data_IF_588355946955
#
_entry.id   IF_588355946955
#
_cell.length_a   1.000
_cell.length_b   1.000
_cell.length_c   1.000
_cell.angle_alpha   90.00
_cell.angle_beta   90.00
_cell.angle_gamma   90.00
#
_symmetry.space_group_name_H-M   'P 1'
#
loop_
_entity.id
_entity.type
_entity.pdbx_description
1 polymer ?
#
# COMPACT_ATOMS: atom_id res chain seq x y z
N UNK A 1 -36.31 -20.99 2.77
CA UNK A 1 -35.52 -20.40 3.19
C UNK A 1 -35.71 -18.79 2.90
N UNK A 2 -35.32 -17.86 3.87
CA UNK A 2 -35.68 -17.87 5.30
C UNK A 2 -37.19 -16.74 5.77
N UNK A 3 -38.00 -17.20 6.69
CA UNK A 3 -39.01 -16.70 7.57
C UNK A 3 -37.92 -15.19 8.12
N UNK A 4 -38.90 -14.14 8.33
CA UNK A 4 -38.80 -12.93 8.69
C UNK A 4 -39.21 -11.59 7.53
N UNK A 5 -40.48 -11.19 7.95
CA UNK A 5 -41.50 -10.34 7.49
C UNK A 5 -43.28 -10.46 7.93
N UNK A 6 -42.83 -11.40 9.16
CA UNK A 6 -44.61 -11.33 9.34
C UNK A 6 -43.83 -10.70 11.24
N UNK A 7 -44.16 -9.15 11.47
CA UNK A 7 -43.94 -8.29 12.46
C UNK A 7 -44.00 -6.74 12.81
N UNK A 8 -44.16 -6.42 11.02
CA UNK A 8 -44.79 -4.83 11.17
C UNK A 8 -45.91 -4.19 11.61
N UNK A 9 -46.92 -5.34 11.53
CA UNK A 9 -48.03 -4.00 11.62
C UNK A 9 -48.04 -4.25 13.59
N UNK A 10 -47.64 -4.87 14.16
CA UNK A 10 -47.51 -4.95 15.80
C UNK A 10 -46.69 -3.63 16.54
N UNK A 11 -46.42 -2.66 15.55
CA UNK A 11 -45.37 -1.60 16.39
C UNK A 11 -46.26 -0.88 15.95
N UNK A 12 -47.33 -0.83 15.04
CA UNK A 12 -47.80 1.18 14.83
C UNK A 12 -49.00 0.86 16.33
N UNK A 13 -48.36 2.25 17.04
CA UNK A 13 -49.25 2.60 17.76
C UNK A 13 -50.82 2.98 17.23
N UNK A 14 -51.75 2.51 18.41
CA UNK A 14 -53.12 2.59 17.60
C UNK A 14 -53.59 4.42 17.06
N UNK A 15 -52.53 5.27 17.29
CA UNK A 15 -52.51 6.71 17.06
C UNK A 15 -52.04 7.08 15.25
N UNK A 16 -52.45 5.72 14.25
CA UNK A 16 -51.61 6.41 13.05
C UNK A 16 -53.02 6.31 12.34
N UNK A 17 -54.28 6.40 12.55
CA UNK A 17 -54.96 7.21 11.96
C UNK A 17 -55.56 8.44 13.22
N UNK A 18 -54.84 9.44 12.37
CA UNK A 18 -55.35 10.42 13.02
C UNK A 18 -55.71 11.53 11.82
N UNK A 19 -56.33 10.93 11.32
CA UNK A 19 -56.98 12.54 10.55
C UNK A 19 -58.21 12.87 11.55
N UNK A 20 -57.64 14.83 11.14
CA UNK A 20 -58.54 15.66 12.15
C UNK A 20 -59.94 15.18 13.10
N UNK A 21 -59.79 15.00 14.21
CA UNK A 21 -60.78 14.00 15.01
C UNK A 21 -61.81 14.70 15.29
N UNK A 22 -63.25 14.76 14.44
CA UNK A 22 -64.03 15.74 14.69
C UNK A 22 -64.67 15.72 15.50
N UNK A 23 -64.28 14.82 16.97
CA UNK A 23 -65.35 14.77 18.10
C UNK A 23 -63.77 15.22 19.30
N UNK A 24 -63.14 15.80 19.22
CA UNK A 24 -61.98 16.28 20.07
C UNK A 24 -63.34 16.90 21.18
N UNK A 25 -64.11 17.72 21.01
CA UNK A 25 -65.27 18.37 22.16
C UNK A 25 -66.30 17.39 22.65
N UNK A 26 -66.26 16.37 22.16
CA UNK A 26 -67.32 15.20 22.53
C UNK A 26 -68.32 15.06 21.33
N UNK A 27 -68.92 14.16 20.82
CA UNK A 27 -69.73 14.12 20.16
C UNK A 27 -70.93 12.62 20.66
N UNK A 28 -71.75 12.96 20.19
CA UNK A 28 -73.11 12.08 20.32
C UNK A 28 -72.82 10.68 19.80
N UNK A 29 -73.15 9.56 19.82
CA UNK A 29 -73.47 8.39 19.18
C UNK A 29 -73.93 8.61 17.64
N UNK A 30 -75.08 9.26 17.58
CA UNK A 30 -75.52 9.12 16.24
C UNK A 30 -74.58 10.07 15.23
N UNK A 31 -74.07 11.32 15.80
CA UNK A 31 -73.20 12.17 15.23
C UNK A 31 -71.84 10.98 14.58
N UNK A 32 -71.73 9.95 15.48
CA UNK A 32 -70.07 9.04 15.09
C UNK A 32 -70.62 8.29 13.82
N UNK A 33 -72.03 8.08 14.34
CA UNK A 33 -72.51 6.97 13.31
C UNK A 33 -73.08 7.72 11.77
N UNK A 34 -73.17 8.52 11.90
CA UNK A 34 -73.47 9.78 10.90
C UNK A 34 -71.97 9.68 9.79
N UNK A 35 -71.26 10.27 10.34
CA UNK A 35 -69.72 10.55 9.82
C UNK A 35 -69.20 9.17 9.52
N UNK A 36 -69.13 8.00 10.40
CA UNK A 36 -68.97 7.34 9.84
C UNK A 36 -69.89 6.22 8.29
N UNK A 37 -70.88 6.83 8.51
CA UNK A 37 -71.84 6.10 7.08
C UNK A 37 -70.92 7.02 6.17
N UNK A 38 -71.17 8.66 6.56
CA UNK A 38 -70.50 9.41 4.99
C UNK A 38 -69.01 8.75 4.52
N UNK A 39 -67.98 8.79 5.57
CA UNK A 39 -66.65 7.68 5.32
C UNK A 39 -66.66 6.45 4.98
N UNK A 40 -67.79 5.93 5.15
CA UNK A 40 -67.40 4.11 4.65
C UNK A 40 -67.18 4.13 3.39
N UNK A 41 -65.89 3.88 2.84
CA UNK A 41 -65.51 3.30 2.32
C UNK A 41 -65.28 1.32 2.02
N UNK A 42 -66.09 0.78 1.09
CA UNK A 42 -66.15 -0.20 0.92
C UNK A 42 -64.61 -0.63 0.71
N UNK A 43 -64.49 -1.91 1.06
CA UNK A 43 -63.08 -2.22 0.80
C UNK A 43 -62.75 -2.27 -0.74
N UNK A 44 -63.91 -2.33 -1.94
CA UNK A 44 -63.62 -2.60 -3.10
C UNK A 44 -62.76 -1.15 -3.63
N UNK A 45 -63.16 -0.06 -2.52
CA UNK A 45 -62.93 1.71 -3.34
C UNK A 45 -62.01 1.92 -2.70
N UNK A 46 -61.42 1.14 -1.37
CA UNK A 46 -60.09 1.44 -0.90
C UNK A 46 -59.34 0.51 -1.88
N UNK A 47 -59.31 -0.91 -2.27
CA UNK A 47 -58.39 -1.86 -3.05
C UNK A 47 -58.42 -0.81 -4.18
N UNK A 48 -59.02 -0.09 -5.26
CA UNK A 48 -58.61 0.49 -6.54
C UNK A 48 -58.30 2.21 -5.91
N UNK A 49 -58.49 3.02 -5.39
CA UNK A 49 -57.59 3.98 -4.75
C UNK A 49 -56.19 3.28 -4.59
N UNK A 50 -55.91 2.31 -3.82
CA UNK A 50 -54.76 1.88 -4.00
C UNK A 50 -53.81 1.53 -5.08
N UNK A 51 -54.87 0.70 -5.83
CA UNK A 51 -54.23 0.25 -7.40
C UNK A 51 -53.66 1.35 -7.96
N UNK A 52 -54.59 2.66 -7.61
CA UNK A 52 -54.51 3.57 -8.86
C UNK A 52 -53.15 4.54 -7.85
N UNK A 53 -53.17 4.73 -7.00
CA UNK A 53 -51.72 5.24 -6.04
C UNK A 53 -50.59 4.68 -6.68
N UNK A 54 -50.77 3.15 -6.21
CA UNK A 54 -49.27 2.42 -6.69
C UNK A 54 -49.00 3.01 -7.81
N UNK A 55 -49.86 2.45 -9.15
CA UNK A 55 -49.62 3.02 -10.42
C UNK A 55 -49.40 4.05 -11.02
N UNK A 56 -49.69 5.54 -10.26
CA UNK A 56 -48.80 6.87 -10.50
C UNK A 56 -47.84 6.70 -9.64
N UNK A 57 -46.98 6.37 -8.35
CA UNK A 57 -46.05 5.93 -7.95
C UNK A 57 -45.05 5.33 -8.87
N UNK A 58 -45.56 4.47 -9.28
CA UNK A 58 -44.78 3.68 -10.38
C UNK A 58 -44.16 4.47 -11.57
N UNK A 59 -45.06 5.11 -12.07
CA UNK A 59 -45.30 5.62 -13.88
C UNK A 59 -44.13 6.73 -12.97
N UNK A 60 -44.23 7.95 -11.80
CA UNK A 60 -43.33 8.78 -11.60
C UNK A 60 -41.85 7.97 -11.30
N UNK A 61 -41.63 6.72 -10.66
CA UNK A 61 -40.22 6.56 -10.09
C UNK A 61 -39.53 6.04 -11.85
N UNK A 62 -40.56 5.64 -12.52
CA UNK A 62 -39.79 5.40 -13.59
C UNK A 62 -39.73 6.01 -14.70
N UNK A 63 -40.16 7.53 -14.53
CA UNK A 63 -39.84 8.78 -15.23
C UNK A 63 -38.63 9.30 -14.63
N UNK A 64 -38.53 9.13 -13.26
CA UNK A 64 -37.50 9.55 -12.52
C UNK A 64 -36.05 8.60 -12.62
N UNK A 65 -36.24 7.38 -12.84
CA UNK A 65 -35.39 6.71 -13.03
C UNK A 65 -34.48 6.88 -14.37
N UNK A 66 -35.22 6.84 -15.72
CA UNK A 66 -35.09 6.91 -16.78
C UNK A 66 -34.49 8.31 -17.30
N UNK A 67 -34.64 9.79 -16.74
CA UNK A 67 -33.94 10.83 -16.14
C UNK A 67 -33.07 10.72 -15.77
N UNK A 68 -32.51 10.01 -14.41
CA UNK A 68 -31.68 10.01 -14.16
C UNK A 68 -30.63 9.10 -14.70
N UNK A 69 -30.97 7.98 -15.22
CA UNK A 69 -29.83 7.18 -16.29
C UNK A 69 -29.96 7.97 -17.37
N UNK A 70 -30.42 8.31 -18.18
CA UNK A 70 -30.30 9.77 -19.33
C UNK A 70 -29.37 10.38 -18.74
N UNK A 71 -29.10 11.40 -17.64
CA UNK A 71 -28.65 12.19 -16.83
C UNK A 71 -27.01 11.72 -17.21
N UNK A 72 -27.03 10.35 -16.14
CA UNK A 72 -26.03 9.60 -16.06
C UNK A 72 -25.50 9.12 -17.20
N UNK A 73 -25.89 8.70 -18.30
CA UNK A 73 -25.02 8.45 -19.74
C UNK A 73 -24.47 9.71 -20.62
N UNK A 74 -25.26 10.89 -20.64
CA UNK A 74 -24.99 11.72 -20.68
C UNK A 74 -23.52 12.45 -20.11
N UNK A 75 -23.30 12.23 -18.83
CA UNK A 75 -21.89 12.59 -18.21
C UNK A 75 -21.05 11.88 -19.12
N UNK A 76 -19.80 12.61 -19.38
CA UNK A 76 -18.61 12.03 -19.92
C UNK A 76 -18.36 10.57 -19.13
N UNK A 77 -18.48 9.25 -19.50
CA UNK A 77 -18.34 8.45 -18.91
C UNK A 77 -16.56 8.48 -18.63
N UNK A 78 -16.18 8.50 -17.76
CA UNK A 78 -14.65 8.15 -16.70
C UNK A 78 -14.09 7.10 -17.96
N UNK A 79 -13.02 7.64 -19.07
CA UNK A 79 -12.55 6.38 -19.79
C UNK A 79 -11.73 6.17 -18.50
N UNK A 80 -11.83 4.51 -18.35
CA UNK A 80 -10.39 4.23 -17.46
C UNK A 80 -9.24 4.30 -18.20
N UNK A 81 -8.79 5.43 -18.12
CA UNK A 81 -7.00 5.64 -18.82
C UNK A 81 -6.55 4.94 -17.09
N UNK A 82 -5.81 3.56 -18.30
CA UNK A 82 -5.39 2.53 -17.31
C UNK A 82 -3.79 3.58 -17.02
N UNK A 83 -3.77 3.85 -15.81
CA UNK A 83 -2.59 4.79 -14.86
C UNK A 83 -1.50 3.89 -15.28
N UNK A 84 -0.52 4.40 -15.66
CA UNK A 84 0.85 3.21 -16.14
C UNK A 84 1.03 2.86 -14.30
N UNK A 85 1.02 1.70 -14.01
CA UNK A 85 1.78 0.98 -13.10
C UNK A 85 2.73 1.59 -12.29
N UNK A 86 2.47 2.09 -11.04
CA UNK A 86 2.90 3.38 -10.40
C UNK A 86 4.08 2.71 -9.78
N UNK A 87 5.50 3.10 -10.46
CA UNK A 87 6.86 2.49 -10.54
C UNK A 87 7.33 3.45 -9.47
N UNK A 88 6.99 2.89 -8.57
CA UNK A 88 8.00 3.01 -7.25
C UNK A 88 9.66 3.62 -7.63
N UNK A 89 10.52 4.40 -7.26
CA UNK A 89 11.85 4.66 -7.33
C UNK A 89 12.42 3.46 -7.04
N UNK A 90 12.00 2.77 -5.84
CA UNK A 90 12.76 0.90 -5.41
C UNK A 90 12.85 0.51 -6.99
N UNK A 91 11.79 0.16 -7.39
CA UNK A 91 11.16 -1.03 -8.91
C UNK A 91 12.17 -0.42 -9.83
N UNK A 92 12.13 0.83 -10.08
CA UNK A 92 12.74 1.74 -11.03
C UNK A 92 14.22 1.40 -11.16
N UNK A 93 14.89 1.35 -9.80
CA UNK A 93 16.11 1.63 -9.18
C UNK A 93 16.69 -0.36 -9.49
N UNK A 94 15.55 -1.18 -9.12
CA UNK A 94 15.90 -2.52 -9.58
C UNK A 94 15.68 -3.17 -11.15
N UNK A 95 15.24 -2.27 -11.33
CA UNK A 95 14.76 -2.75 -13.21
C UNK A 95 16.21 -1.77 -13.99
N UNK A 96 16.90 -1.22 -13.17
CA UNK A 96 17.95 -0.50 -14.09
C UNK A 96 18.84 -1.44 -13.68
N UNK A 97 19.38 -1.59 -12.84
CA UNK A 97 20.15 -2.82 -11.58
C UNK A 97 20.01 -3.96 -12.25
N UNK A 98 19.17 -4.87 -12.77
CA UNK A 98 18.99 -5.64 -13.02
C UNK A 98 19.55 -5.49 -14.77
N UNK A 99 19.92 -4.55 -15.49
CA UNK A 99 20.88 -4.30 -16.61
C UNK A 99 21.94 -4.52 -16.93
N UNK A 100 22.68 -4.44 -15.38
CA UNK A 100 23.87 -4.57 -15.48
C UNK A 100 24.17 -5.69 -14.24
N UNK A 101 23.54 -6.16 -13.39
CA UNK A 101 24.04 -7.25 -12.13
C UNK A 101 23.00 -8.71 -12.79
N UNK A 102 22.09 -8.83 -13.55
CA UNK A 102 21.20 -9.55 -14.01
C UNK A 102 19.76 -10.14 -13.07
N UNK A 103 19.09 -10.55 -13.63
CA UNK A 103 17.86 -11.21 -12.78
C UNK A 103 17.69 -10.99 -11.53
N UNK A 104 18.94 -11.25 -10.98
CA UNK A 104 19.58 -11.35 -9.82
C UNK A 104 20.02 -10.52 -8.36
N UNK A 105 19.85 -9.06 -9.43
CA UNK A 105 19.85 -7.85 -8.62
C UNK A 105 19.72 -7.53 -7.30
N UNK A 106 18.06 -8.21 -6.65
CA UNK A 106 18.16 -8.17 -5.37
C UNK A 106 18.80 -8.90 -4.30
N UNK A 107 19.99 -9.69 -4.77
CA UNK A 107 20.44 -10.73 -4.22
C UNK A 107 21.50 -9.96 -3.51
N UNK A 108 21.99 -9.25 -4.54
CA UNK A 108 23.28 -8.01 -4.66
C UNK A 108 23.44 -7.02 -3.90
N UNK A 109 22.28 -6.21 -3.94
CA UNK A 109 21.81 -4.96 -3.58
C UNK A 109 20.30 -4.81 -2.95
N UNK A 110 20.43 -3.98 -2.14
CA UNK A 110 19.12 -3.77 -1.14
C UNK A 110 19.17 -2.22 -1.69
N UNK A 111 17.48 -1.83 -2.28
CA UNK A 111 17.12 -0.58 -2.86
C UNK A 111 16.28 0.01 -1.57
N UNK A 112 16.20 1.18 -0.99
CA UNK A 112 14.77 1.78 -0.20
C UNK A 112 14.88 3.43 -0.95
N UNK A 113 13.58 3.64 0.18
CA UNK A 113 13.57 4.86 -0.53
C UNK A 113 14.04 5.88 0.69
N UNK A 114 15.09 7.04 -0.21
CA UNK A 114 15.86 8.00 1.08
C UNK A 114 15.30 9.13 1.18
N UNK A 115 15.94 10.37 1.21
CA UNK A 115 15.64 11.61 1.96
C UNK A 115 14.06 11.95 1.60
N UNK A 116 13.67 11.46 0.16
CA UNK A 116 12.30 12.01 -0.46
C UNK A 116 11.59 10.85 -1.20
N UNK A 117 10.86 10.66 -1.55
CA UNK A 117 9.93 9.62 -1.93
C UNK A 117 10.18 9.51 -3.37
N UNK A 118 10.94 10.29 -3.82
CA UNK A 118 11.37 10.23 -5.44
C UNK A 118 12.85 9.65 -5.71
N UNK A 119 13.91 9.76 -4.30
CA UNK A 119 15.02 9.61 -4.25
C UNK A 119 15.53 7.95 -3.96
N UNK A 120 15.90 7.22 -4.54
CA UNK A 120 16.21 6.50 -4.03
C UNK A 120 17.77 6.14 -3.37
N UNK A 121 17.98 5.43 -1.98
CA UNK A 121 19.46 5.02 -1.93
C UNK A 121 19.43 3.34 -1.74
N UNK A 122 21.04 3.01 -1.97
CA UNK A 122 21.05 1.59 -1.96
C UNK A 122 22.82 1.00 -1.31
N UNK A 123 22.24 0.00 -0.59
CA UNK A 123 23.05 -0.72 0.03
C UNK A 123 23.53 -1.92 -0.84
N UNK A 124 24.69 -2.79 -0.83
CA UNK A 124 25.83 -3.44 -1.04
C UNK A 124 25.26 -4.70 -0.06
N UNK A 125 24.31 -6.13 -0.51
CA UNK A 125 24.13 -6.94 0.29
C UNK A 125 25.40 -7.88 0.50
N UNK A 126 26.60 -8.23 -0.30
CA UNK A 126 27.53 -9.12 -0.40
C UNK A 126 28.74 -8.32 -1.29
N UNK A 127 29.93 -7.71 -0.46
CA UNK A 127 31.07 -7.37 -1.21
C UNK A 127 32.38 -8.77 -0.99
N UNK A 128 31.53 -9.45 -2.11
CA UNK A 128 32.41 -10.45 -2.05
C UNK A 128 33.42 -10.20 -3.36
N UNK A 129 34.65 -10.66 -3.39
CA UNK A 129 35.88 -9.93 -4.20
C UNK A 129 35.28 -10.10 -5.44
N UNK A 130 34.34 -10.71 -6.08
CA UNK A 130 33.89 -11.39 -7.50
C UNK A 130 32.20 -10.66 -7.53
N UNK A 131 32.29 -9.94 -6.57
CA UNK A 131 30.37 -9.49 -6.35
C UNK A 131 30.16 -7.83 -7.25
N UNK A 132 28.99 -8.59 -8.11
CA UNK A 132 28.77 -7.81 -9.24
C UNK A 132 28.28 -6.67 -8.95
N UNK A 133 28.18 -6.59 -7.38
CA UNK A 133 27.56 -5.50 -7.32
C UNK A 133 29.07 -4.57 -6.70
N UNK A 134 29.82 -4.71 -6.19
CA UNK A 134 31.33 -4.09 -5.95
C UNK A 134 31.80 -3.83 -7.05
N UNK A 135 32.02 -4.63 -8.49
CA UNK A 135 32.74 -4.39 -9.35
C UNK A 135 31.83 -3.22 -10.14
N UNK A 136 30.84 -3.48 -10.14
CA UNK A 136 29.26 -2.02 -10.77
C UNK A 136 29.22 -1.29 -9.95
N UNK A 137 29.53 -0.77 -8.81
CA UNK A 137 29.45 -0.01 -7.35
C UNK A 137 28.93 1.63 -8.50
N UNK A 138 29.75 1.90 -9.02
CA UNK A 138 29.91 3.27 -9.58
C UNK A 138 28.59 3.76 -11.19
N UNK A 139 28.40 2.19 -11.57
CA UNK A 139 26.98 2.18 -12.77
C UNK A 139 25.52 2.09 -11.48
N UNK A 140 25.93 1.44 -10.69
CA UNK A 140 24.98 2.04 -9.00
C UNK A 140 24.43 2.85 -8.61
N UNK A 141 25.57 3.70 -8.42
CA UNK A 141 25.69 5.11 -7.82
C UNK A 141 25.07 6.01 -8.88
N UNK A 142 25.18 5.51 -10.32
CA UNK A 142 24.27 6.42 -11.54
C UNK A 142 22.78 6.62 -11.11
N UNK A 143 22.24 5.07 -10.94
CA UNK A 143 21.10 4.75 -10.73
C UNK A 143 20.17 5.46 -9.15
N UNK A 144 20.90 4.84 -7.93
CA UNK A 144 20.57 4.97 -6.93
C UNK A 144 21.67 5.83 -5.66
N UNK A 145 21.77 6.59 -4.77
CA UNK A 145 22.72 7.32 -4.13
C UNK A 145 22.70 5.88 -2.99
N UNK A 146 23.98 6.16 -3.28
CA UNK A 146 24.47 4.88 -2.17
C UNK A 146 24.10 5.33 -0.47
N UNK A 147 24.18 4.50 0.44
CA UNK A 147 23.23 5.32 1.63
C UNK A 147 24.38 6.17 2.16
N UNK A 148 24.04 7.09 2.62
CA UNK A 148 25.05 8.07 3.56
C UNK A 148 26.10 7.41 4.81
N UNK A 149 27.29 7.84 4.83
CA UNK A 149 27.99 6.69 5.68
C UNK A 149 28.15 5.72 5.83
N UNK A 150 28.24 4.46 4.95
CA UNK A 150 28.28 3.33 4.00
C UNK A 150 29.60 3.69 3.47
N UNK A 151 30.64 3.32 3.77
CA UNK A 151 32.06 3.92 2.92
C UNK A 151 31.57 2.64 1.77
N UNK A 152 31.15 2.69 1.28
CA UNK A 152 30.74 0.88 -0.04
C UNK A 152 31.95 1.11 -0.69
N UNK A 153 32.58 1.56 -1.35
CA UNK A 153 34.10 1.58 -1.92
C UNK A 153 35.14 1.25 -1.23
N UNK A 154 35.51 1.50 -0.20
CA UNK A 154 36.48 1.04 1.01
C UNK A 154 35.83 -0.28 1.23
N UNK A 155 34.36 -0.26 1.61
CA UNK A 155 34.58 -1.75 1.93
C UNK A 155 34.48 -2.62 0.84
N UNK A 156 34.37 -2.62 -0.46
CA UNK A 156 34.27 -3.45 -1.53
C UNK A 156 35.62 -4.06 -1.65
N UNK A 157 36.62 -2.56 -1.80
CA UNK A 157 37.95 -2.70 -1.89
C UNK A 157 38.61 -3.68 -0.62
N UNK A 158 37.97 -3.38 0.36
CA UNK A 158 38.47 -4.18 1.65
C UNK A 158 38.59 -5.63 2.02
N UNK A 159 37.34 -5.94 1.65
CA UNK A 159 37.04 -7.89 1.07
C UNK A 159 37.41 -7.96 -0.18
N UNK A 160 37.57 -7.39 -1.16
CA UNK A 160 38.54 -7.72 -2.08
C UNK A 160 40.33 -8.15 -1.91
N UNK A 161 40.67 -6.83 -1.14
CA UNK A 161 42.47 -7.22 -0.28
C UNK A 161 42.53 -8.05 0.52
N UNK A 162 41.49 -8.51 1.26
CA UNK A 162 41.49 -9.79 2.52
C UNK A 162 41.32 -10.66 2.00
N UNK A 163 40.24 -11.11 0.80
CA UNK A 163 40.55 -12.14 0.09
C UNK A 163 41.51 -12.51 -0.33
N UNK A 164 42.35 -11.35 -1.32
CA UNK A 164 43.84 -11.35 -2.19
C UNK A 164 44.80 -12.10 -0.76
N UNK A 165 44.78 -12.00 0.28
CA UNK A 165 45.49 -11.66 1.04
C UNK A 165 45.65 -13.37 1.84
N UNK A 166 44.08 -13.58 1.88
CA UNK A 166 43.79 -14.86 2.70
C UNK A 166 43.21 -16.27 1.49
N UNK A 167 43.40 -16.26 0.43
CA UNK A 167 42.37 -17.01 -0.43
C UNK A 167 43.63 -18.22 -0.59
N UNK A 168 44.92 -17.99 0.13
CA UNK A 168 45.75 -19.82 0.16
C UNK A 168 45.21 -20.37 1.51
N UNK A 169 44.53 -19.99 1.94
CA UNK A 169 44.23 -20.60 3.56
C UNK A 169 42.76 -21.16 3.27
N UNK A 170 42.00 -20.95 1.98
CA UNK A 170 40.70 -21.29 1.97
C UNK A 170 40.50 -22.61 1.94
N UNK A 171 41.59 -23.34 1.28
CA UNK A 171 41.29 -24.99 1.63
C UNK A 171 41.05 -25.57 2.92
N UNK A 172 42.11 -25.02 3.70
CA UNK A 172 42.35 -25.33 4.75
C UNK A 172 41.43 -24.81 6.24
N UNK A 173 40.80 -23.75 5.96
CA UNK A 173 39.76 -22.91 6.70
C UNK A 173 38.72 -23.80 6.84
N UNK A 174 38.19 -23.99 8.76
CA UNK A 174 37.38 -25.01 9.23
C UNK A 174 37.33 -26.73 8.40
N UNK A 175 38.61 -26.87 8.34
CA UNK A 175 39.41 -28.27 8.44
C UNK A 175 39.90 -28.88 9.42
N UNK A 176 40.27 -29.92 10.09
CA UNK A 176 41.54 -30.55 10.55
C UNK A 176 43.16 -30.10 10.00
N UNK A 177 43.19 -29.21 9.59
CA UNK A 177 44.52 -29.22 8.54
C UNK A 177 44.60 -27.59 9.73
N UNK A 178 43.49 -27.02 9.88
CA UNK A 178 43.63 -25.76 10.47
C UNK A 178 44.20 -25.91 11.61
N UNK A 179 45.83 -25.67 11.63
CA UNK A 179 46.62 -25.59 13.12
C UNK A 179 46.48 -24.10 13.69
N UNK A 180 46.82 -23.92 14.74
CA UNK A 180 47.08 -22.98 15.57
C UNK A 180 48.70 -22.27 14.79
N UNK A 181 49.29 -22.72 13.96
CA UNK A 181 50.69 -22.05 13.31
C UNK A 181 50.13 -21.12 12.01
N UNK A 182 48.92 -22.55 11.64
CA UNK A 182 47.58 -21.78 9.90
C UNK A 182 47.14 -20.11 10.65
N UNK A 183 46.42 -20.31 11.70
CA UNK A 183 45.78 -19.68 12.05
C UNK A 183 46.43 -18.20 12.48
N UNK A 184 48.05 -18.36 13.03
CA UNK A 184 48.77 -16.88 13.32
C UNK A 184 49.38 -16.62 11.64
N UNK A 185 49.40 -17.46 11.14
CA UNK A 185 49.67 -16.84 9.67
C UNK A 185 48.65 -16.20 8.70
N UNK A 186 47.63 -16.61 8.80
CA UNK A 186 46.19 -16.54 8.32
C UNK A 186 45.84 -14.81 9.05
N UNK A 187 46.25 -14.61 10.44
CA UNK A 187 45.86 -13.07 10.79
C UNK A 187 46.81 -12.23 10.88
N UNK A 188 48.46 -12.75 10.56
CA UNK A 188 49.58 -12.16 9.93
C UNK A 188 49.15 -11.10 8.10
N UNK A 189 48.60 -12.15 7.69
CA UNK A 189 48.18 -11.95 6.31
C UNK A 189 47.52 -10.77 6.31
N UNK A 190 46.26 -10.98 7.17
CA UNK A 190 45.14 -10.36 7.48
C UNK A 190 45.29 -8.71 8.16
N UNK A 191 46.32 -8.67 9.21
CA UNK A 191 46.51 -7.49 9.94
C UNK A 191 47.38 -6.50 8.82
N UNK A 192 47.56 -6.67 8.16
CA UNK A 192 48.04 -4.73 7.02
C UNK A 192 46.62 -4.43 6.71
N UNK A 193 46.00 -5.56 5.66
CA UNK A 193 44.84 -4.69 5.36
C UNK A 193 43.70 -4.33 6.03
N UNK A 194 43.47 -4.65 7.42
CA UNK A 194 42.70 -4.80 8.36
C UNK A 194 43.06 -2.81 8.81
N UNK A 195 44.25 -2.75 9.24
CA UNK A 195 44.67 -1.77 9.59
C UNK A 195 44.70 -0.50 8.83
N UNK A 196 44.76 -0.78 7.70
CA UNK A 196 44.84 -0.01 6.62
C UNK A 196 43.11 0.30 5.80
N UNK A 197 42.06 -0.44 5.99
CA UNK A 197 40.78 -0.26 6.42
C UNK A 197 40.40 0.82 7.36
N UNK A 198 40.71 0.49 8.39
CA UNK A 198 40.62 1.79 10.27
C UNK A 198 41.26 3.01 9.70
N UNK A 199 42.11 2.66 9.53
CA UNK A 199 42.79 3.98 8.81
C UNK A 199 41.74 5.21 8.05
N UNK A 200 41.50 4.38 6.55
CA UNK A 200 40.75 4.81 5.83
C UNK A 200 39.39 5.20 6.31
N UNK A 201 38.94 4.54 6.81
CA UNK A 201 37.30 5.12 7.14
C UNK A 201 37.26 5.84 8.27
N UNK A 202 38.63 5.90 9.52
CA UNK A 202 38.92 6.70 10.30
C UNK A 202 38.62 8.42 9.30
N UNK A 203 39.80 8.51 8.34
CA UNK A 203 39.67 9.63 7.49
C UNK A 203 38.53 9.96 7.26
N UNK A 204 37.74 9.01 6.13
CA UNK A 204 36.53 9.28 5.13
C UNK A 204 35.19 9.86 6.67
N UNK A 205 35.46 9.19 7.77
CA UNK A 205 34.61 10.03 8.84
C UNK A 205 34.71 11.05 9.33
N UNK A 206 35.78 11.27 9.62
CA UNK A 206 36.15 12.66 9.68
C UNK A 206 36.39 13.80 8.66
N UNK A 207 36.17 13.63 7.07
CA UNK A 207 35.49 14.50 6.65
C UNK A 207 34.32 14.81 6.12
N UNK A 208 33.32 13.56 6.44
CA UNK A 208 32.22 13.83 6.36
C UNK A 208 31.55 14.80 7.94
N UNK A 209 32.15 14.70 9.18
CA UNK A 209 32.14 15.48 10.04
C UNK A 209 32.16 16.89 9.49
N UNK A 210 33.43 17.32 9.33
CA UNK A 210 33.72 18.76 8.66
C UNK A 210 33.16 19.23 7.13
N UNK A 211 32.26 18.57 6.27
CA UNK A 211 31.19 18.65 5.82
C UNK A 211 29.64 18.86 6.66
N UNK A 212 29.38 18.81 7.67
CA UNK A 212 28.35 19.26 8.43
C UNK A 212 28.66 20.16 9.47
N UNK A 213 29.73 20.42 9.49
CA UNK A 213 30.25 21.75 10.41
C UNK A 213 29.89 22.76 9.08
N UNK A 214 29.88 23.21 8.29
CA UNK A 214 30.05 23.62 7.38
C UNK A 214 28.83 24.11 6.46
N UNK A 215 27.80 23.25 6.54
CA UNK A 215 26.41 23.02 6.44
C UNK A 215 25.49 24.43 7.14
#
# INVERSE_FOLDING_TARGET
MKKIIILLPLLFPAGAFAFENPCEKGCTMEQIEAFNKANYKTTEQRLREADETERLMHEKWLKEHNEAQARADALPKAKYVAKPRYKTCVAGAYEKASAILGDDAREHISVSIGETIDKCVFTVKQFYPDGKACDNLAALSGIAKFTPGVFGEEECRYEKEKWEATKGFADAMYTPAWTTAMDKKYRAALKPVTEKHVDIVRKLQEQEKAKEVTK
#
